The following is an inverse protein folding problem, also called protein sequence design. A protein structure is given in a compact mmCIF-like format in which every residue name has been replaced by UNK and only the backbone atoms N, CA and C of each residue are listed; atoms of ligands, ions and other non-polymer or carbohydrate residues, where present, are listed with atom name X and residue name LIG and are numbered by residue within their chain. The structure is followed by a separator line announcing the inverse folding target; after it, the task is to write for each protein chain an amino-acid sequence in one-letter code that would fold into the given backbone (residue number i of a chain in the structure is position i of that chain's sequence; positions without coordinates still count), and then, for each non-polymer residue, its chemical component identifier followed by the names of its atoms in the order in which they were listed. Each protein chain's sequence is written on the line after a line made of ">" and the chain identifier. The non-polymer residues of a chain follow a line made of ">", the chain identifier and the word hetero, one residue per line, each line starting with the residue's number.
data_IF_760817414552
#
_entry.id   IF_760817414552
#
_cell.length_a   1.000
_cell.length_b   1.000
_cell.length_c   1.000
_cell.angle_alpha   90.00
_cell.angle_beta   90.00
_cell.angle_gamma   90.00
#
_symmetry.space_group_name_H-M   'P 1'
#
loop_
_entity.id
_entity.type
_entity.pdbx_description
1 polymer ?
#
# COMPACT_ATOMS: atom_id res chain seq x y z
N UNK A 1 -66.29 -28.05 49.61
CA UNK A 1 -65.27 -28.99 49.07
C UNK A 1 -64.62 -28.71 47.43
N UNK A 2 -64.10 -27.79 47.14
CA UNK A 2 -63.60 -27.49 46.06
C UNK A 2 -62.90 -29.01 44.91
N UNK A 3 -63.63 -29.42 44.13
CA UNK A 3 -63.16 -30.85 43.31
C UNK A 3 -61.97 -30.16 42.49
N UNK A 4 -61.06 -30.35 43.12
CA UNK A 4 -59.79 -29.95 42.27
C UNK A 4 -60.13 -30.81 40.73
N UNK A 5 -60.04 -29.81 39.97
CA UNK A 5 -60.30 -30.61 37.84
C UNK A 5 -58.89 -31.38 38.03
N UNK A 6 -58.82 -32.98 37.88
CA UNK A 6 -57.84 -33.72 37.30
C UNK A 6 -57.77 -33.68 36.32
N UNK A 7 -56.36 -32.83 35.88
CA UNK A 7 -56.32 -32.88 34.32
C UNK A 7 -55.72 -33.54 33.50
N UNK A 8 -56.12 -33.77 32.88
CA UNK A 8 -55.74 -35.72 31.76
C UNK A 8 -53.76 -35.39 31.24
N UNK A 9 -52.92 -36.38 31.69
CA UNK A 9 -52.04 -36.35 31.25
C UNK A 9 -51.82 -35.51 29.46
N UNK A 10 -52.33 -36.14 28.70
CA UNK A 10 -52.98 -35.71 27.27
C UNK A 10 -52.94 -34.06 27.53
N UNK A 11 -53.50 -33.38 28.02
CA UNK A 11 -53.17 -31.73 28.15
C UNK A 11 -51.94 -31.17 28.84
N UNK A 12 -51.63 -31.81 29.78
CA UNK A 12 -49.81 -31.57 29.97
C UNK A 12 -49.03 -31.60 29.04
N UNK A 13 -49.14 -32.81 28.08
CA UNK A 13 -48.24 -32.94 27.29
C UNK A 13 -48.33 -32.36 26.09
N UNK A 14 -49.67 -31.69 25.51
CA UNK A 14 -50.16 -30.45 24.13
C UNK A 14 -49.39 -29.73 25.16
N UNK A 15 -49.32 -28.58 26.57
CA UNK A 15 -48.78 -27.73 26.80
C UNK A 15 -47.33 -27.65 26.53
N UNK A 16 -46.38 -28.54 26.87
CA UNK A 16 -45.33 -29.05 26.54
C UNK A 16 -44.96 -29.20 25.28
N UNK A 17 -45.79 -29.84 24.13
CA UNK A 17 -45.07 -29.60 22.85
C UNK A 17 -45.27 -27.93 22.00
N UNK A 18 -45.92 -27.36 22.63
CA UNK A 18 -46.01 -26.04 22.48
C UNK A 18 -45.20 -25.47 23.06
N UNK A 19 -45.14 -25.25 24.24
CA UNK A 19 -43.88 -25.06 24.75
C UNK A 19 -42.51 -25.25 24.10
N UNK A 20 -42.12 -26.53 23.74
CA UNK A 20 -41.09 -26.69 22.86
C UNK A 20 -40.67 -25.91 21.24
N UNK A 21 -42.13 -26.00 21.02
CA UNK A 21 -42.02 -25.87 19.93
C UNK A 21 -41.95 -24.62 19.09
N UNK A 22 -42.54 -23.65 20.65
CA UNK A 22 -41.67 -22.08 20.58
C UNK A 22 -40.49 -21.91 20.85
N UNK A 23 -39.71 -22.73 21.95
CA UNK A 23 -38.38 -22.86 21.81
C UNK A 23 -37.75 -22.81 20.51
N UNK A 24 -38.36 -24.10 19.79
CA UNK A 24 -37.36 -24.29 18.85
C UNK A 24 -37.35 -23.38 17.60
N UNK A 25 -38.65 -22.92 17.54
CA UNK A 25 -38.98 -21.27 16.63
C UNK A 25 -37.73 -20.43 17.54
N UNK A 26 -38.07 -19.84 18.16
CA UNK A 26 -37.07 -18.98 19.19
C UNK A 26 -35.63 -19.02 18.60
N UNK A 27 -35.13 -20.33 18.93
CA UNK A 27 -33.67 -20.81 18.33
C UNK A 27 -32.93 -20.60 16.70
N UNK A 28 -34.35 -21.06 15.93
CA UNK A 28 -33.73 -20.82 14.47
C UNK A 28 -33.89 -19.50 14.43
N UNK A 29 -34.80 -18.34 14.91
CA UNK A 29 -35.10 -17.28 14.46
C UNK A 29 -33.65 -16.48 15.09
N UNK A 30 -33.12 -16.98 16.04
CA UNK A 30 -32.13 -16.10 17.04
C UNK A 30 -30.97 -16.93 16.16
N UNK A 31 -30.70 -18.16 15.88
CA UNK A 31 -29.52 -18.47 14.57
C UNK A 31 -29.65 -17.89 13.44
N UNK A 32 -30.77 -17.52 13.00
CA UNK A 32 -30.91 -16.98 11.52
C UNK A 32 -29.99 -15.39 11.95
N UNK A 33 -30.99 -14.63 12.58
CA UNK A 33 -30.31 -13.07 13.46
C UNK A 33 -28.65 -13.37 13.41
N UNK A 34 -28.58 -14.35 14.10
CA UNK A 34 -26.88 -13.84 14.72
C UNK A 34 -25.91 -14.39 13.27
N UNK A 35 -26.40 -15.28 12.51
CA UNK A 35 -25.92 -15.56 10.91
C UNK A 35 -25.58 -14.19 10.46
N UNK A 36 -26.91 -13.53 9.99
CA UNK A 36 -26.92 -12.62 9.44
C UNK A 36 -26.16 -11.25 9.62
N UNK A 37 -26.01 -10.93 10.93
CA UNK A 37 -25.37 -10.30 11.61
C UNK A 37 -23.93 -10.30 11.62
N UNK A 38 -23.38 -12.07 11.91
CA UNK A 38 -21.98 -12.34 11.80
C UNK A 38 -21.43 -11.67 9.86
N UNK A 39 -22.31 -12.06 8.95
CA UNK A 39 -21.68 -11.96 7.66
C UNK A 39 -21.80 -10.54 7.36
N UNK A 40 -22.56 -9.84 7.51
CA UNK A 40 -22.76 -8.42 7.48
C UNK A 40 -21.26 -7.51 8.27
N UNK A 41 -21.12 -8.07 9.18
CA UNK A 41 -19.62 -7.17 10.87
C UNK A 41 -18.77 -8.27 9.83
N UNK A 42 -18.45 -9.21 9.17
CA UNK A 42 -17.79 -9.47 8.65
C UNK A 42 -16.95 -8.41 7.40
N UNK A 43 -18.44 -8.74 6.30
CA UNK A 43 -17.92 -7.57 5.01
C UNK A 43 -17.86 -6.05 6.09
N UNK A 44 -18.29 -5.33 6.27
CA UNK A 44 -18.00 -4.31 6.84
C UNK A 44 -16.53 -4.15 7.29
N UNK A 45 -16.14 -5.20 8.12
CA UNK A 45 -14.54 -5.06 8.93
C UNK A 45 -13.72 -5.46 7.29
N UNK A 46 -13.90 -6.17 6.58
CA UNK A 46 -13.09 -6.89 5.59
C UNK A 46 -12.44 -5.55 5.01
N UNK A 47 -14.17 -4.66 4.32
CA UNK A 47 -13.84 -3.28 3.44
C UNK A 47 -13.33 -2.38 4.02
N UNK A 48 -13.54 -1.95 5.52
CA UNK A 48 -12.81 -0.96 6.53
C UNK A 48 -11.28 -1.63 6.60
N UNK A 49 -10.81 -2.75 6.67
CA UNK A 49 -9.49 -2.84 6.73
C UNK A 49 -8.62 -2.68 5.42
N UNK A 50 -8.97 -3.04 4.41
CA UNK A 50 -9.29 -2.82 2.84
C UNK A 50 -8.95 -0.98 2.79
N UNK A 51 -9.37 -0.75 3.06
CA UNK A 51 -9.64 0.80 2.64
C UNK A 51 -8.74 1.67 3.48
N UNK A 52 -8.40 0.77 4.57
CA UNK A 52 -7.44 1.73 5.32
C UNK A 52 -6.26 1.52 5.20
N UNK A 53 -5.75 0.24 4.86
CA UNK A 53 -4.39 -0.18 3.81
C UNK A 53 -4.14 0.62 2.88
N UNK A 54 -5.01 0.36 1.97
CA UNK A 54 -5.37 1.36 0.78
C UNK A 54 -4.76 2.95 1.53
N UNK A 55 -5.47 3.44 2.14
CA UNK A 55 -5.01 4.76 2.69
C UNK A 55 -3.90 5.23 3.04
N UNK A 56 -3.64 4.35 3.23
CA UNK A 56 -1.61 4.01 4.28
C UNK A 56 -0.71 3.85 3.22
N UNK A 57 -1.45 2.85 2.17
CA UNK A 57 -0.56 2.67 1.25
C UNK A 57 0.32 4.06 0.36
N UNK A 58 -1.03 4.49 -0.26
CA UNK A 58 -1.28 6.11 -0.71
C UNK A 58 -0.40 7.33 -0.22
N UNK A 59 -0.87 7.15 1.60
CA UNK A 59 -0.29 7.83 2.15
C UNK A 59 1.49 7.51 2.22
N UNK A 60 2.25 6.87 2.11
CA UNK A 60 3.70 6.55 2.09
C UNK A 60 4.19 6.83 0.91
N UNK A 61 3.13 6.52 0.03
CA UNK A 61 3.68 6.63 -1.47
C UNK A 61 3.96 7.94 -1.46
N UNK A 62 2.80 8.99 -1.24
CA UNK A 62 2.76 10.47 -1.76
C UNK A 62 4.07 11.04 -1.03
N UNK A 63 4.37 10.77 0.22
CA UNK A 63 5.57 10.98 1.19
C UNK A 63 6.65 10.35 0.41
N UNK A 64 6.87 9.42 -0.44
CA UNK A 64 8.14 9.14 -0.74
C UNK A 64 8.56 10.12 -2.05
N UNK A 65 7.37 10.37 -2.84
CA UNK A 65 7.31 11.28 -4.21
C UNK A 65 8.15 12.60 -3.59
N UNK A 66 7.24 13.23 -2.07
CA UNK A 66 7.36 14.49 -1.83
C UNK A 66 9.05 14.72 -1.46
N UNK A 67 9.43 13.63 -0.76
CA UNK A 67 10.81 13.20 -0.65
C UNK A 67 11.67 13.37 -1.89
N UNK A 68 11.70 12.78 -2.96
CA UNK A 68 12.09 12.46 -4.28
C UNK A 68 11.67 13.60 -4.53
N UNK A 69 11.03 14.36 -5.12
CA UNK A 69 10.71 16.16 -5.35
C UNK A 69 11.48 17.13 -4.73
N UNK A 70 11.42 17.05 -3.61
CA UNK A 70 12.82 17.51 -2.51
C UNK A 70 14.15 17.62 -3.05
N UNK A 71 14.28 16.79 -3.40
CA UNK A 71 16.03 16.49 -3.89
C UNK A 71 16.07 16.82 -5.24
N UNK A 72 14.83 16.54 -6.01
CA UNK A 72 14.79 17.19 -7.49
C UNK A 72 14.90 18.32 -7.67
N UNK A 73 14.53 19.32 -6.65
CA UNK A 73 14.56 20.81 -6.65
C UNK A 73 15.83 20.95 -6.21
N UNK A 74 16.45 20.61 -5.33
CA UNK A 74 17.74 20.44 -4.59
C UNK A 74 19.03 20.59 -5.92
N UNK A 75 18.95 18.96 -6.80
CA UNK A 75 19.77 19.24 -7.77
C UNK A 75 19.68 19.81 -8.95
N UNK A 76 18.21 20.54 -8.98
CA UNK A 76 18.34 21.42 -10.24
C UNK A 76 18.96 22.68 -10.42
N UNK A 77 19.06 23.01 -8.99
CA UNK A 77 19.84 24.06 -8.58
C UNK A 77 21.52 24.62 -9.25
N UNK A 78 21.69 23.26 -9.09
CA UNK A 78 23.63 23.25 -9.82
C UNK A 78 23.62 23.15 -11.28
N UNK A 79 24.48 23.57 -11.67
CA UNK A 79 24.50 23.53 -13.26
C UNK A 79 25.46 22.39 -14.30
N UNK A 80 25.40 21.08 -13.31
CA UNK A 80 25.44 20.15 -13.61
C UNK A 80 24.90 19.30 -12.86
N UNK A 81 23.98 18.11 -13.22
CA UNK A 81 23.00 17.23 -12.52
C UNK A 81 24.17 16.33 -11.80
N UNK A 82 25.15 15.85 -12.55
CA UNK A 82 26.65 14.73 -12.50
C UNK A 82 27.67 15.12 -11.68
N UNK A 83 27.07 16.40 -10.68
CA UNK A 83 28.37 17.23 -10.02
C UNK A 83 28.80 16.66 -8.92
N UNK A 84 30.11 16.70 -8.05
CA UNK A 84 30.09 15.74 -7.19
C UNK A 84 29.35 16.37 -5.97
N UNK A 85 29.20 17.62 -5.85
CA UNK A 85 27.79 17.95 -4.36
C UNK A 85 26.70 17.15 -4.43
N UNK A 86 26.15 17.01 -5.89
CA UNK A 86 25.08 16.62 -5.81
C UNK A 86 25.02 14.94 -5.45
N UNK A 87 26.25 14.38 -5.55
CA UNK A 87 26.46 12.92 -5.35
C UNK A 87 26.48 12.90 -3.87
N UNK A 88 27.17 13.69 -3.16
CA UNK A 88 27.51 13.44 -1.99
C UNK A 88 25.80 14.07 -1.07
N UNK A 89 25.63 14.97 -1.72
CA UNK A 89 23.67 14.95 -1.07
C UNK A 89 22.75 13.56 -1.34
N UNK A 90 23.19 12.94 -2.18
CA UNK A 90 22.44 11.38 -2.46
C UNK A 90 22.89 10.49 -1.29
N UNK A 91 24.16 10.78 -1.23
CA UNK A 91 24.99 9.87 -0.57
C UNK A 91 24.42 9.78 0.74
N UNK A 92 23.99 10.72 1.29
CA UNK A 92 23.92 11.39 2.03
C UNK A 92 22.31 11.87 2.96
N UNK A 93 21.56 11.68 2.04
CA UNK A 93 19.82 11.95 1.96
C UNK A 93 19.66 10.35 1.79
N UNK A 94 20.65 9.32 1.49
CA UNK A 94 19.98 7.87 1.43
C UNK A 94 20.01 7.21 2.45
N UNK A 95 20.55 7.84 3.36
CA UNK A 95 20.63 6.86 5.14
C UNK A 95 19.41 7.05 5.91
N UNK A 96 19.03 5.92 6.49
CA UNK A 96 17.72 6.07 7.05
C UNK A 96 16.53 6.08 6.40
N UNK A 97 16.47 5.89 4.98
CA UNK A 97 15.08 5.75 4.00
C UNK A 97 14.75 4.62 3.35
N UNK A 98 13.57 4.23 3.27
CA UNK A 98 12.72 3.13 2.38
C UNK A 98 13.65 2.85 1.58
N UNK A 99 13.88 3.68 0.36
CA UNK A 99 15.02 3.42 -0.43
C UNK A 99 16.13 2.52 -0.54
N UNK A 100 15.91 1.76 -1.60
CA UNK A 100 17.15 0.51 -1.49
C UNK A 100 18.32 1.64 -2.28
N UNK A 101 17.74 2.14 -3.55
CA UNK A 101 19.34 3.39 -3.66
C UNK A 101 17.97 4.37 -4.37
N UNK A 102 18.88 5.48 -4.48
CA UNK A 102 18.53 6.88 -4.90
C UNK A 102 19.38 6.94 -6.29
N UNK A 103 18.48 7.15 -7.10
CA UNK A 103 19.78 7.91 -7.90
C UNK A 103 19.28 9.47 -9.04
N UNK A 104 20.02 10.12 -9.65
CA UNK A 104 19.98 11.10 -10.59
C UNK A 104 20.62 10.55 -12.14
N UNK A 105 19.43 11.22 -13.23
CA UNK A 105 19.37 10.76 -14.52
C UNK A 105 19.43 11.75 -15.50
N UNK A 106 19.93 11.33 -16.42
CA UNK A 106 20.06 12.91 -17.12
C UNK A 106 18.94 12.61 -18.04
N UNK A 107 18.93 13.74 -19.16
CA UNK A 107 17.87 13.38 -20.21
C UNK A 107 17.83 12.15 -21.44
N UNK A 108 19.29 11.76 -21.40
CA UNK A 108 19.90 10.40 -22.17
C UNK A 108 19.60 9.30 -21.49
N UNK A 109 19.24 9.66 -20.19
CA UNK A 109 18.79 8.01 -19.24
C UNK A 109 19.97 7.69 -19.06
N UNK A 110 21.02 8.50 -18.95
CA UNK A 110 22.35 7.68 -17.96
C UNK A 110 22.15 8.40 -16.29
N UNK A 111 22.23 7.45 -15.22
CA UNK A 111 22.32 7.75 -14.17
C UNK A 111 23.33 7.29 -13.47
N UNK A 112 23.52 7.96 -11.99
CA UNK A 112 24.41 7.71 -11.11
C UNK A 112 23.34 7.67 -9.87
N UNK A 113 23.53 6.59 -9.09
CA UNK A 113 23.09 5.79 -8.01
C UNK A 113 24.31 6.47 -6.55
N UNK A 114 23.37 6.91 -5.69
CA UNK A 114 24.14 7.14 -4.28
C UNK A 114 25.05 5.96 -3.28
N UNK A 115 25.20 5.66 -4.35
CA UNK A 115 26.47 4.79 -4.07
C UNK A 115 27.71 4.83 -5.34
N UNK A 116 27.22 5.62 -5.56
CA UNK A 116 28.23 6.11 -7.10
C UNK A 116 27.90 4.90 -8.41
N UNK A 117 27.50 4.09 -8.31
CA UNK A 117 27.14 2.79 -9.58
C UNK A 117 26.52 3.59 -10.85
N UNK A 118 27.01 3.80 -12.00
CA UNK A 118 26.47 3.67 -13.19
C UNK A 118 25.12 3.09 -13.86
N UNK A 119 24.09 3.50 -14.02
CA UNK A 119 23.39 3.00 -15.19
C UNK A 119 22.41 3.47 -16.13
N UNK A 120 21.92 2.63 -17.05
CA UNK A 120 21.53 3.25 -18.06
C UNK A 120 19.56 2.47 -17.96
N UNK A 121 18.97 3.51 -17.87
CA UNK A 121 17.58 3.69 -17.90
C UNK A 121 16.77 4.29 -19.33
N UNK A 122 17.17 4.84 -20.26
CA UNK A 122 16.18 5.22 -21.36
C UNK A 122 15.74 4.46 -21.94
N UNK A 123 15.63 3.11 -21.68
CA UNK A 123 14.69 2.15 -22.21
C UNK A 123 14.01 1.92 -21.31
N UNK A 124 13.81 2.23 -20.15
CA UNK A 124 12.70 1.90 -19.00
C UNK A 124 11.44 2.65 -19.40
N UNK A 125 10.17 2.15 -18.81
CA UNK A 125 9.11 2.89 -18.93
C UNK A 125 8.77 3.92 -18.21
N UNK A 126 9.22 3.85 -16.78
CA UNK A 126 9.52 4.69 -16.14
C UNK A 126 9.93 6.18 -16.13
N UNK A 127 11.05 5.82 -17.05
CA UNK A 127 11.71 7.09 -17.25
C UNK A 127 11.40 7.59 -18.49
N UNK A 128 10.86 7.17 -19.39
CA UNK A 128 9.99 7.83 -20.57
C UNK A 128 8.95 8.84 -20.32
N UNK A 129 8.34 8.08 -19.10
CA UNK A 129 6.86 8.87 -18.70
C UNK A 129 7.68 9.93 -17.81
N UNK A 130 8.27 9.78 -17.17
CA UNK A 130 9.08 11.04 -16.25
C UNK A 130 9.84 12.02 -16.82
N UNK A 131 10.31 11.97 -18.06
CA UNK A 131 10.57 13.03 -18.98
C UNK A 131 9.29 13.79 -19.82
N UNK A 132 7.81 13.40 -19.76
CA UNK A 132 6.71 13.86 -19.88
C UNK A 132 6.56 14.43 -18.99
N UNK A 133 6.94 14.72 -17.71
CA UNK A 133 6.70 15.29 -16.65
C UNK A 133 5.96 14.77 -15.71
N UNK A 134 5.69 13.55 -15.94
CA UNK A 134 4.87 12.47 -15.04
C UNK A 134 5.75 11.86 -13.63
N UNK A 135 4.96 12.05 -12.58
CA UNK A 135 5.47 11.35 -11.14
C UNK A 135 4.84 10.02 -11.54
N UNK A 136 5.80 9.19 -11.61
CA UNK A 136 5.46 7.24 -11.98
C UNK A 136 6.09 6.73 -10.87
N UNK A 137 4.84 5.55 -10.50
CA UNK A 137 5.23 4.26 -9.59
C UNK A 137 5.13 3.63 -11.05
N UNK A 138 6.73 2.68 -11.42
CA UNK A 138 6.63 1.59 -11.87
C UNK A 138 5.93 0.28 -11.80
N UNK A 139 5.38 -0.51 -12.99
CA UNK A 139 5.62 -1.96 -12.55
C UNK A 139 6.33 -2.44 -11.85
N UNK A 140 6.81 -3.49 -11.08
CA UNK A 140 8.04 -4.59 -10.53
C UNK A 140 8.76 -4.72 -11.73
N UNK A 141 10.32 -4.22 -11.46
CA UNK A 141 10.78 -4.55 -12.95
C UNK A 141 12.14 -5.10 -12.25
N UNK A 142 13.41 -5.90 -12.89
CA UNK A 142 14.13 -5.93 -12.87
C UNK A 142 15.32 -5.29 -12.64
N UNK A 143 15.92 -5.17 -11.70
CA UNK A 143 17.43 -3.65 -11.31
C UNK A 143 18.32 -4.58 -12.55
N UNK A 144 18.71 -3.31 -12.98
CA UNK A 144 20.09 -3.44 -14.34
C UNK A 144 21.28 -3.06 -12.96
N UNK A 145 21.08 -3.21 -11.42
CA UNK A 145 22.72 -2.80 -11.10
C UNK A 145 22.75 -4.47 -10.38
N UNK A 146 21.60 -5.32 -9.88
CA UNK A 146 21.92 -6.52 -9.25
C UNK A 146 20.75 -7.73 -9.84
N UNK A 147 19.96 -7.30 -10.70
CA UNK A 147 19.21 -8.32 -11.52
C UNK A 147 17.65 -8.68 -9.98
N UNK A 148 17.90 -8.24 -8.90
CA UNK A 148 16.75 -8.03 -8.05
C UNK A 148 15.29 -7.19 -8.60
N UNK A 149 14.25 -7.95 -8.22
CA UNK A 149 12.96 -7.46 -8.25
C UNK A 149 13.08 -6.01 -7.81
N UNK A 150 12.36 -4.89 -8.04
CA UNK A 150 12.41 -3.69 -7.89
C UNK A 150 11.16 -3.11 -8.47
N UNK A 151 10.49 -1.81 -7.26
CA UNK A 151 9.82 -1.05 -7.86
C UNK A 151 10.61 0.69 -7.74
N UNK A 152 10.23 1.39 -8.85
CA UNK A 152 11.27 2.55 -8.79
C UNK A 152 9.94 3.75 -8.72
N UNK A 153 10.26 4.80 -8.09
CA UNK A 153 9.30 5.74 -8.06
C UNK A 153 10.35 6.41 -8.54
N UNK A 154 9.86 7.47 -10.03
CA UNK A 154 10.27 8.81 -10.04
C UNK A 154 9.91 10.05 -10.60
N UNK A 155 10.55 11.17 -10.35
CA UNK A 155 9.87 12.51 -10.53
C UNK A 155 10.87 13.36 -11.01
N UNK A 156 10.42 14.04 -12.09
CA UNK A 156 11.27 14.82 -13.05
C UNK A 156 12.06 15.83 -12.07
N UNK A 157 13.05 15.83 -12.80
CA UNK A 157 14.08 17.20 -12.72
C UNK A 157 13.68 18.79 -13.40
N UNK A 158 12.88 19.67 -12.80
CA UNK A 158 13.26 21.26 -13.67
C UNK A 158 13.67 22.05 -13.01
N UNK A 159 14.43 22.65 -14.19
CA UNK A 159 15.07 23.69 -13.92
C UNK A 159 14.12 24.82 -15.23
N UNK A 160 14.07 25.97 -14.58
CA UNK A 160 13.13 27.11 -15.51
C UNK A 160 12.13 26.72 -16.14
N UNK A 161 11.52 25.67 -16.04
CA UNK A 161 10.19 25.11 -16.08
C UNK A 161 10.50 23.81 -17.61
N UNK A 162 11.50 23.44 -17.98
CA UNK A 162 12.12 22.33 -18.62
C UNK A 162 12.94 21.42 -17.67
N UNK A 163 11.98 20.33 -18.09
CA UNK A 163 12.98 18.89 -18.02
C UNK A 163 14.18 18.68 -18.08
N UNK A 164 15.15 18.68 -17.25
CA UNK A 164 16.54 18.71 -17.57
C UNK A 164 16.79 16.84 -16.98
N UNK A 165 15.87 15.77 -16.57
CA UNK A 165 16.83 14.79 -16.20
C UNK A 165 15.56 14.15 -14.93
N UNK A 166 15.89 13.28 -14.60
CA UNK A 166 14.30 12.61 -13.45
C UNK A 166 15.68 12.25 -11.72
N UNK A 167 15.23 11.95 -10.79
CA UNK A 167 15.62 11.52 -9.53
C UNK A 167 14.54 9.96 -9.65
N UNK A 168 15.41 8.97 -9.60
CA UNK A 168 14.91 7.48 -9.44
C UNK A 168 14.71 6.93 -7.73
N UNK A 169 13.74 6.75 -7.17
CA UNK A 169 13.95 6.04 -5.88
C UNK A 169 13.77 4.55 -5.97
N UNK A 170 14.35 3.56 -5.76
CA UNK A 170 14.06 2.05 -5.87
C UNK A 170 14.02 1.47 -4.32
N UNK A 171 12.92 0.63 -4.44
CA UNK A 171 12.48 0.05 -3.62
C UNK A 171 12.37 -2.03 -3.38
N UNK A 172 13.19 -2.07 -2.64
CA UNK A 172 12.77 -3.51 -2.28
C UNK A 172 11.92 -4.16 -1.98
N UNK A 173 11.44 -5.15 -2.59
CA UNK A 173 9.88 -5.72 -2.85
C UNK A 173 9.85 -6.48 -1.63
N UNK A 174 10.37 -7.20 -1.35
CA UNK A 174 10.59 -7.84 0.19
C UNK A 174 10.54 -6.52 1.19
N UNK A 175 11.21 -5.65 1.58
CA UNK A 175 10.97 -4.94 2.38
C UNK A 175 9.29 -4.19 2.39
N UNK A 176 9.41 -3.63 0.88
CA UNK A 176 7.74 -3.18 0.87
C UNK A 176 6.40 -4.18 1.57
N UNK A 177 6.83 -5.00 0.89
CA UNK A 177 5.49 -6.39 1.74
C UNK A 177 5.57 -6.19 3.30
N UNK A 178 6.89 -6.39 3.55
CA UNK A 178 7.08 -6.25 5.01
C UNK A 178 6.61 -4.71 6.18
N UNK A 179 6.72 -3.89 5.87
CA UNK A 179 6.37 -2.49 6.09
C UNK A 179 4.90 -3.25 5.73
N UNK A 180 4.10 -3.18 4.68
CA UNK A 180 2.53 -3.20 4.45
C UNK A 180 2.27 -3.92 5.44
N UNK A 181 2.29 -5.23 5.70
CA UNK A 181 1.90 -6.30 6.50
C UNK A 181 2.33 -6.73 8.09
N UNK A 182 3.05 -6.38 8.66
CA UNK A 182 3.87 -6.21 9.73
C UNK A 182 3.00 -5.75 10.65
N UNK A 183 2.49 -5.18 10.52
CA UNK A 183 1.24 -4.90 11.64
C UNK A 183 -0.24 -5.05 11.63
N UNK A 184 -0.16 -6.48 10.96
CA UNK A 184 -1.47 -7.36 11.25
C UNK A 184 -1.19 -8.30 12.18
#
# INVERSE_FOLDING_TARGET
>A
MKRLKQYSFWEYMRVLLVFIAGLAVSLLVFSYNVQVRTEQNVEELLDYNIDHQQSQLKFMLNTQFIYLGNIADYVAKEDSLMCEKNQELLSCMTQDTLFHAISIIDTDGNGVTNDGKEQKVADRDYFKRTMKGEEVLSDPLYSSLDGKRRVVLSVPIKKNGEIIGAVAGSFDMVKLSQILFEDV
#
